data_IF_795606610459
#
_entry.id   IF_795606610459
#
_cell.length_a   1.000
_cell.length_b   1.000
_cell.length_c   1.000
_cell.angle_alpha   90.00
_cell.angle_beta   90.00
_cell.angle_gamma   90.00
#
_symmetry.space_group_name_H-M   'P 1'
#
loop_
_entity.id
_entity.type
_entity.pdbx_description
1 polymer ?
#
# COMPACT_ATOMS: atom_id res chain seq x y z
N UNK A 1 3.21 28.43 -23.76
CA UNK A 1 4.16 27.53 -24.45
C UNK A 1 3.25 27.88 -25.78
N UNK A 2 4.05 27.77 -27.29
CA UNK A 2 3.41 27.41 -28.19
C UNK A 2 4.31 25.97 -28.91
N UNK A 3 3.53 24.97 -28.96
CA UNK A 3 4.33 23.72 -29.60
C UNK A 3 4.56 23.38 -31.07
N UNK A 4 5.69 23.54 -31.33
CA UNK A 4 6.22 23.43 -32.86
C UNK A 4 6.07 22.13 -33.41
N UNK A 5 6.34 21.21 -33.15
CA UNK A 5 5.61 19.35 -33.76
C UNK A 5 5.31 18.93 -32.84
N UNK A 6 4.12 17.86 -33.65
CA UNK A 6 3.34 16.91 -32.62
C UNK A 6 3.54 15.79 -33.32
N UNK A 7 3.77 14.77 -33.30
CA UNK A 7 3.73 13.70 -34.04
C UNK A 7 2.86 12.89 -33.26
N UNK A 8 1.76 11.98 -34.19
CA UNK A 8 0.93 10.24 -34.01
C UNK A 8 1.35 9.38 -34.35
N UNK A 9 1.19 8.81 -33.29
CA UNK A 9 1.80 7.06 -33.71
C UNK A 9 0.61 5.94 -33.91
N UNK A 10 0.50 5.74 -34.66
CA UNK A 10 -0.89 4.66 -34.84
C UNK A 10 -0.69 3.95 -34.24
N UNK A 11 0.54 3.53 -33.80
CA UNK A 11 1.11 2.02 -33.25
C UNK A 11 0.64 2.23 -31.26
N UNK A 12 0.48 3.49 -31.29
CA UNK A 12 0.06 3.53 -29.80
C UNK A 12 -1.02 4.80 -29.57
N UNK A 13 -2.40 4.68 -29.52
CA UNK A 13 -3.25 4.94 -29.66
C UNK A 13 -3.19 5.96 -28.33
N UNK A 14 -4.00 6.97 -28.43
CA UNK A 14 -4.03 7.90 -27.69
C UNK A 14 -2.14 8.64 -26.59
N UNK A 15 -1.52 8.42 -27.24
CA UNK A 15 0.14 9.09 -26.60
C UNK A 15 0.46 9.71 -28.16
N UNK A 16 0.72 11.03 -27.53
CA UNK A 16 0.93 12.12 -28.81
C UNK A 16 2.74 12.61 -28.22
N UNK A 17 3.42 12.86 -29.01
CA UNK A 17 4.96 13.08 -28.68
C UNK A 17 4.79 14.51 -29.72
N UNK A 18 5.31 15.47 -28.62
CA UNK A 18 5.54 16.76 -28.52
C UNK A 18 6.53 17.76 -28.77
N UNK A 19 7.07 18.13 -29.32
CA UNK A 19 8.13 19.22 -29.13
C UNK A 19 8.03 20.54 -29.25
N UNK A 20 8.56 21.34 -27.93
CA UNK A 20 8.50 22.72 -27.69
C UNK A 20 9.79 23.59 -28.53
N UNK A 21 10.51 22.98 -28.57
CA UNK A 21 11.67 23.55 -29.78
C UNK A 21 12.91 22.13 -30.19
N UNK A 22 13.07 22.39 -31.21
CA UNK A 22 13.63 21.73 -32.59
C UNK A 22 14.44 21.17 -31.62
N UNK A 23 15.06 21.61 -31.19
CA UNK A 23 16.61 20.58 -30.73
C UNK A 23 16.65 20.12 -29.47
N UNK A 24 15.27 19.88 -28.91
CA UNK A 24 14.89 19.30 -27.46
C UNK A 24 14.14 18.10 -28.00
N UNK A 25 14.50 17.01 -27.35
CA UNK A 25 13.48 15.62 -27.18
C UNK A 25 12.52 15.43 -27.06
N UNK A 26 11.38 15.15 -28.09
CA UNK A 26 10.46 14.69 -27.92
C UNK A 26 9.81 14.69 -26.88
N UNK A 27 8.65 15.01 -26.06
CA UNK A 27 7.94 14.90 -24.96
C UNK A 27 6.51 13.72 -25.23
N UNK A 28 6.56 12.91 -24.39
CA UNK A 28 5.27 12.00 -24.45
C UNK A 28 4.32 12.21 -23.83
N UNK A 29 3.04 12.71 -24.67
CA UNK A 29 1.83 12.85 -23.46
C UNK A 29 0.41 12.28 -23.62
N UNK A 30 0.33 11.46 -22.64
CA UNK A 30 -1.03 10.76 -22.26
C UNK A 30 -2.51 11.76 -22.96
N UNK A 31 -3.52 11.50 -24.11
CA UNK A 31 -4.39 12.42 -24.08
C UNK A 31 -5.27 11.49 -24.48
N UNK A 32 -5.62 10.14 -23.88
CA UNK A 32 -6.71 9.32 -23.49
C UNK A 32 -7.40 10.03 -21.91
N UNK A 33 -6.31 10.71 -21.12
CA UNK A 33 -7.35 10.98 -19.80
C UNK A 33 -7.49 12.57 -19.90
N UNK A 34 -8.80 12.56 -20.67
CA UNK A 34 -9.30 14.12 -20.93
C UNK A 34 -9.17 15.00 -19.71
N UNK A 35 -8.78 14.06 -18.15
CA UNK A 35 -8.43 14.97 -16.68
C UNK A 35 -7.20 14.98 -16.41
N UNK A 36 -6.74 15.51 -15.84
CA UNK A 36 -5.26 15.82 -15.06
C UNK A 36 -4.38 16.57 -15.86
N UNK A 37 -2.86 16.77 -14.97
CA UNK A 37 -2.01 17.67 -16.15
C UNK A 37 -1.19 16.60 -16.50
N UNK A 38 -0.90 17.21 -17.88
CA UNK A 38 0.16 16.35 -19.19
C UNK A 38 1.61 15.63 -18.62
N UNK A 39 1.56 14.77 -18.20
CA UNK A 39 2.78 13.89 -17.60
C UNK A 39 3.73 13.66 -18.80
N UNK A 40 4.92 14.16 -18.24
CA UNK A 40 5.88 13.54 -19.29
C UNK A 40 6.03 12.29 -19.32
N UNK A 41 6.01 10.82 -20.28
CA UNK A 41 5.96 9.77 -19.48
C UNK A 41 7.72 9.05 -19.78
N UNK A 42 8.25 9.93 -20.56
CA UNK A 42 9.91 9.67 -20.37
C UNK A 42 10.77 10.33 -18.86
N UNK A 43 10.61 11.18 -18.47
CA UNK A 43 11.13 11.40 -17.17
C UNK A 43 9.66 11.29 -15.97
N UNK A 44 8.64 10.94 -15.58
CA UNK A 44 7.96 10.83 -15.14
C UNK A 44 7.93 9.35 -14.34
N UNK A 45 8.94 9.43 -13.24
CA UNK A 45 8.92 8.11 -12.31
C UNK A 45 7.85 8.68 -11.02
N UNK A 46 7.41 7.33 -11.02
CA UNK A 46 5.69 7.42 -9.49
C UNK A 46 6.99 7.28 -8.39
N UNK A 47 6.70 8.69 -7.66
CA UNK A 47 7.34 8.69 -6.23
C UNK A 47 6.74 7.28 -5.32
N UNK A 48 7.84 7.18 -4.26
CA UNK A 48 7.12 5.69 -3.43
C UNK A 48 6.18 6.52 -2.80
N UNK A 49 4.96 6.49 -2.58
CA UNK A 49 3.98 6.64 -1.53
C UNK A 49 4.13 6.29 0.01
N UNK A 50 4.92 5.45 0.33
CA UNK A 50 5.29 5.00 1.80
C UNK A 50 6.59 4.77 2.04
N UNK A 51 7.24 5.70 3.11
CA UNK A 51 8.97 4.88 3.37
C UNK A 51 8.72 3.93 3.84
N UNK A 52 8.34 3.25 4.81
CA UNK A 52 8.09 1.82 4.63
C UNK A 52 7.08 0.98 4.87
N UNK A 53 7.60 -0.21 4.97
CA UNK A 53 5.85 -1.48 4.49
C UNK A 53 5.18 -1.26 5.98
N UNK A 54 4.05 -1.48 5.92
CA UNK A 54 3.29 -1.03 6.85
C UNK A 54 3.38 -2.35 8.25
N UNK A 55 3.66 -2.40 8.87
CA UNK A 55 3.89 -3.65 10.19
C UNK A 55 2.10 -4.53 9.92
N UNK A 56 1.91 -5.42 9.78
CA UNK A 56 0.73 -6.52 9.98
C UNK A 56 0.21 -7.07 11.61
N UNK A 57 -0.47 -7.02 11.78
CA UNK A 57 -1.37 -7.05 13.42
C UNK A 57 -1.23 -8.27 13.26
N UNK A 58 -0.27 -9.70 14.24
CA UNK A 58 -0.23 -10.70 14.38
C UNK A 58 -1.66 -11.47 14.47
N UNK A 59 -2.39 -10.83 14.97
CA UNK A 59 -3.93 -11.47 14.55
C UNK A 59 -4.61 -11.84 13.11
N UNK A 60 -4.02 -10.86 12.09
CA UNK A 60 -4.20 -10.61 10.74
C UNK A 60 -3.70 -11.83 10.05
N UNK A 61 -2.14 -12.04 10.43
CA UNK A 61 -0.83 -12.99 9.80
C UNK A 61 -1.59 -14.32 10.33
N UNK A 62 -2.47 -14.36 11.52
CA UNK A 62 -2.88 -15.92 11.89
C UNK A 62 -4.16 -15.76 11.24
N UNK A 63 -5.11 -14.78 10.95
CA UNK A 63 -6.12 -15.21 10.14
C UNK A 63 -5.72 -15.37 8.87
N UNK A 64 -4.68 -14.73 8.19
CA UNK A 64 -4.20 -14.91 6.66
C UNK A 64 -3.66 -16.42 6.85
N UNK A 65 -3.28 -16.94 7.94
CA UNK A 65 -3.01 -18.58 7.69
C UNK A 65 -3.78 -19.41 7.47
N UNK A 66 -4.62 -19.33 8.55
CA UNK A 66 -5.90 -19.52 8.77
C UNK A 66 -7.26 -19.74 7.10
N UNK A 67 -6.83 -19.11 6.60
CA UNK A 67 -7.76 -18.89 4.95
C UNK A 67 -6.69 -19.86 4.31
N UNK A 68 -5.78 -19.66 4.48
CA UNK A 68 -4.42 -20.70 3.24
C UNK A 68 -4.73 -22.24 3.64
N UNK A 69 -4.80 -22.69 5.05
CA UNK A 69 -5.27 -23.49 5.67
C UNK A 69 -6.32 -24.62 4.79
N UNK A 70 -7.43 -23.99 5.35
CA UNK A 70 -8.79 -24.06 5.34
C UNK A 70 -9.61 -24.18 4.13
N UNK A 71 -7.77 -23.84 2.72
CA UNK A 71 -8.60 -23.80 1.31
C UNK A 71 -9.34 -22.28 0.86
N UNK A 72 -9.65 -21.64 1.62
CA UNK A 72 -10.58 -20.52 1.41
C UNK A 72 -10.13 -19.34 0.31
N UNK A 73 -8.75 -19.22 0.25
CA UNK A 73 -8.12 -18.71 -0.54
C UNK A 73 -7.17 -20.06 -1.84
N UNK A 74 -7.76 -20.01 -3.52
CA UNK A 74 -7.34 -21.22 -4.16
C UNK A 74 -5.25 -20.73 -4.02
N UNK A 75 -5.17 -22.00 -4.49
CA UNK A 75 -3.31 -22.41 -4.27
C UNK A 75 -2.37 -21.96 -5.14
N UNK A 76 -3.14 -21.22 -6.20
CA UNK A 76 -2.26 -20.47 -7.26
C UNK A 76 -2.03 -19.31 -6.47
N UNK A 77 -2.87 -18.92 -5.48
CA UNK A 77 -2.56 -17.10 -4.73
C UNK A 77 -1.76 -17.71 -3.36
N UNK A 78 -1.39 -18.52 -2.90
CA UNK A 78 -0.51 -19.15 -1.93
C UNK A 78 0.76 -18.79 -1.91
N UNK A 79 1.47 -18.96 -2.63
CA UNK A 79 2.94 -18.16 -2.90
C UNK A 79 2.97 -16.54 -2.71
N UNK A 80 1.81 -15.79 -3.10
CA UNK A 80 2.10 -14.48 -2.92
C UNK A 80 1.40 -14.03 -1.89
N UNK A 81 0.30 -14.93 -0.42
CA UNK A 81 -0.03 -14.95 0.64
C UNK A 81 1.43 -15.12 1.86
N UNK A 82 2.20 -16.15 1.46
CA UNK A 82 3.23 -16.29 1.88
C UNK A 82 4.26 -15.54 2.27
N UNK A 83 4.17 -14.26 1.00
CA UNK A 83 5.75 -13.64 1.05
C UNK A 83 4.92 -12.18 1.87
N UNK A 84 3.61 -12.35 1.85
CA UNK A 84 3.61 -11.10 2.68
C UNK A 84 3.52 -11.86 4.20
N UNK A 85 3.35 -12.62 5.03
CA UNK A 85 3.54 -13.07 5.78
C UNK A 85 4.94 -13.05 6.22
N UNK A 86 5.65 -13.46 5.28
CA UNK A 86 7.22 -13.56 5.83
C UNK A 86 7.74 -12.19 5.65
N UNK A 87 7.46 -11.32 5.23
CA UNK A 87 7.33 -9.83 5.66
C UNK A 87 6.97 -9.12 6.85
N UNK A 88 5.85 -9.67 7.28
CA UNK A 88 5.15 -8.88 8.52
C UNK A 88 5.81 -9.28 9.97
N UNK A 89 6.29 -10.55 9.61
CA UNK A 89 7.11 -11.02 10.59
C UNK A 89 8.16 -10.75 11.36
N UNK A 90 8.79 -9.96 10.10
CA UNK A 90 10.67 -9.76 10.04
C UNK A 90 10.40 -7.99 10.57
N UNK A 91 9.32 -7.64 11.52
CA UNK A 91 9.36 -6.26 12.08
C UNK A 91 8.65 -6.00 13.37
N UNK A 92 8.47 -7.03 14.32
CA UNK A 92 7.81 -6.73 15.11
C UNK A 92 9.18 -7.04 16.14
N UNK A 93 10.21 -6.85 15.91
CA UNK A 93 11.33 -6.49 17.10
C UNK A 93 11.86 -5.24 17.49
N UNK A 94 11.60 -4.27 16.82
CA UNK A 94 12.16 -3.21 16.53
C UNK A 94 11.61 -1.47 17.21
N UNK A 95 10.27 -1.94 17.68
CA UNK A 95 9.11 -0.52 17.65
C UNK A 95 8.33 -0.57 18.94
N UNK A 96 8.57 -0.77 20.54
CA UNK A 96 7.88 -0.79 21.29
C UNK A 96 8.60 -0.05 22.41
N UNK A 97 9.44 0.90 22.55
CA UNK A 97 9.80 2.30 23.31
C UNK A 97 8.70 3.44 24.07
N UNK A 98 7.62 3.03 24.60
CA UNK A 98 6.98 3.58 24.90
C UNK A 98 8.01 4.60 25.85
N UNK A 99 8.05 6.09 25.63
CA UNK A 99 8.54 6.99 25.95
C UNK A 99 7.91 7.08 27.53
N UNK A 100 8.61 7.03 29.20
CA UNK A 100 7.84 7.07 30.57
C UNK A 100 7.60 8.06 31.05
N UNK A 101 7.22 9.01 30.08
CA UNK A 101 6.62 10.79 30.16
C UNK A 101 5.31 10.67 29.93
N UNK A 102 4.33 9.84 29.58
CA UNK A 102 3.06 9.91 29.66
C UNK A 102 2.35 9.56 31.02
N UNK A 103 2.75 10.80 31.41
CA UNK A 103 1.91 10.68 33.38
C UNK A 103 0.29 10.95 33.38
N UNK A 104 -0.46 10.46 31.91
CA UNK A 104 -1.85 11.90 31.85
C UNK A 104 -2.96 10.68 31.52
N UNK A 105 -2.81 9.54 30.99
CA UNK A 105 -3.78 8.52 30.92
C UNK A 105 -4.28 7.92 31.50
N UNK A 106 -4.62 7.77 32.80
CA UNK A 106 -5.18 6.65 33.83
C UNK A 106 -6.53 6.80 33.72
N UNK A 107 -7.21 6.55 32.99
CA UNK A 107 -8.50 6.57 33.37
C UNK A 107 -9.22 5.25 33.11
N UNK A 108 -9.87 4.78 34.67
CA UNK A 108 -10.59 3.32 34.97
C UNK A 108 -11.37 3.65 34.49
N UNK A 109 -11.52 1.95 33.96
CA UNK A 109 -13.01 1.55 33.56
C UNK A 109 -13.18 0.49 34.49
N UNK A 110 -13.51 0.55 35.35
CA UNK A 110 -13.90 -0.67 36.63
C UNK A 110 -14.65 -1.70 35.50
N UNK A 111 -14.14 -3.40 35.63
CA UNK A 111 -14.51 -3.91 35.49
C UNK A 111 -15.16 -4.85 36.42
N UNK A 112 -16.08 -5.19 36.84
CA UNK A 112 -16.99 -5.59 37.87
C UNK A 112 -16.46 -7.48 37.85
N UNK A 113 -16.36 -7.77 38.64
CA UNK A 113 -16.05 -9.48 38.44
C UNK A 113 -17.85 -9.95 39.15
N UNK A 114 -18.51 -10.67 38.35
CA UNK A 114 -19.37 -11.37 38.63
C UNK A 114 -18.89 -12.93 38.92
N UNK A 115 -18.35 -13.47 39.89
CA UNK A 115 -18.38 -14.39 40.27
C UNK A 115 -19.90 -15.00 40.33
N UNK A 116 -20.05 -16.73 39.62
CA UNK A 116 -21.15 -17.30 40.04
C UNK A 116 -20.57 -18.51 40.30
N UNK A 117 -20.30 -18.96 41.49
CA UNK A 117 -20.04 -20.39 42.14
C UNK A 117 -21.25 -21.02 42.13
N UNK A 118 -21.58 -21.97 42.22
CA UNK A 118 -22.57 -22.52 42.52
C UNK A 118 -22.06 -23.88 42.53
N UNK A 119 -22.07 -24.76 43.52
CA UNK A 119 -21.56 -26.03 43.93
C UNK A 119 -22.39 -26.81 43.42
N UNK A 120 -22.32 -28.34 43.21
CA UNK A 120 -22.61 -29.54 43.73
C UNK A 120 -23.88 -30.20 44.20
N UNK A 121 -24.95 -30.98 43.28
CA UNK A 121 -25.73 -31.95 43.58
C UNK A 121 -25.64 -33.06 42.86
#
# INVERSE_FOLDING_TARGET
MKIREAHFDPAKPGIVSIKYNYNSNPIEVNVKDKRGRPVNLTTYTPGSAYNAKFPLAENKIEDLKDLIRSGAIPSKYHAFYKSVIDIGAAQTNDHLQCSEDCADCCDNNDVEQEEIVLENQ
#
